data_IF_342691966659
#
_entry.id   IF_342691966659
#
_cell.length_a   1.000
_cell.length_b   1.000
_cell.length_c   1.000
_cell.angle_alpha   90.00
_cell.angle_beta   90.00
_cell.angle_gamma   90.00
#
_symmetry.space_group_name_H-M   'P 1'
#
loop_
_entity.id
_entity.type
_entity.pdbx_description
1 polymer ?
#
# COMPACT_ATOMS: atom_id res chain seq x y z
N UNK A 1 9.18 -20.11 -14.24
CA UNK A 1 7.79 -20.81 -13.75
C UNK A 1 6.70 -19.54 -13.80
N UNK A 2 6.19 -19.81 -14.60
CA UNK A 2 4.70 -18.71 -14.87
C UNK A 2 3.91 -19.19 -14.14
N UNK A 3 3.08 -18.24 -13.75
CA UNK A 3 1.27 -18.28 -13.45
C UNK A 3 1.19 -18.13 -11.58
N UNK A 4 0.59 -16.74 -11.45
CA UNK A 4 -0.65 -16.91 -11.07
C UNK A 4 -0.90 -15.28 -11.00
N UNK A 5 -2.24 -15.09 -12.45
CA UNK A 5 -3.19 -13.86 -12.67
C UNK A 5 -3.84 -14.08 -11.46
N UNK A 6 -4.08 -13.49 -10.70
CA UNK A 6 -5.60 -13.44 -9.85
C UNK A 6 -5.88 -11.59 -10.05
N UNK A 7 -6.59 -11.10 -10.95
CA UNK A 7 -8.01 -12.04 -11.02
C UNK A 7 -9.29 -10.93 -10.72
N UNK A 8 -9.23 -9.38 -10.54
CA UNK A 8 -10.41 -9.38 -10.74
C UNK A 8 -10.43 -8.09 -11.32
N UNK A 9 -10.70 -8.64 -12.55
CA UNK A 9 -11.48 -7.77 -13.73
C UNK A 9 -13.19 -7.90 -12.76
N UNK A 10 -13.21 -6.43 -12.08
CA UNK A 10 -15.02 -6.45 -11.79
C UNK A 10 -15.15 -6.19 -12.41
N UNK A 11 -16.16 -6.89 -13.97
CA UNK A 11 -16.87 -6.46 -14.55
C UNK A 11 -17.76 -5.42 -14.46
N UNK A 12 -17.99 -3.99 -14.03
CA UNK A 12 -18.95 -3.61 -13.79
C UNK A 12 -19.54 -3.43 -15.40
N UNK A 13 -20.60 -4.72 -15.48
CA UNK A 13 -21.77 -4.82 -16.32
C UNK A 13 -22.99 -5.00 -15.64
N UNK A 14 -23.33 -3.91 -14.84
CA UNK A 14 -24.38 -4.02 -13.84
C UNK A 14 -25.51 -2.25 -14.34
N UNK A 15 -26.36 -3.02 -15.66
CA UNK A 15 -27.62 -2.33 -16.08
C UNK A 15 -27.42 -1.09 -16.26
N UNK A 16 -27.86 -0.84 -17.06
CA UNK A 16 -28.18 0.52 -18.15
C UNK A 16 -30.00 1.14 -17.87
N UNK A 17 -29.90 0.91 -16.93
CA UNK A 17 -31.53 1.36 -16.28
C UNK A 17 -31.36 2.61 -14.62
N UNK A 18 -30.24 2.89 -14.59
CA UNK A 18 -30.55 4.20 -14.12
C UNK A 18 -30.55 5.60 -14.17
N UNK A 19 -30.51 6.19 -15.94
CA UNK A 19 -30.07 7.72 -16.79
C UNK A 19 -31.27 8.25 -16.31
N UNK A 20 -31.36 8.82 -15.11
CA UNK A 20 -32.23 10.09 -14.74
C UNK A 20 -32.24 10.66 -13.71
N UNK A 21 -30.13 10.60 -13.55
CA UNK A 21 -29.93 11.82 -12.49
C UNK A 21 -29.20 13.04 -13.44
N UNK A 22 -29.52 14.08 -12.45
CA UNK A 22 -28.95 15.51 -13.84
C UNK A 22 -26.96 15.16 -14.18
N UNK A 23 -26.85 15.75 -15.37
CA UNK A 23 -25.78 15.80 -15.57
C UNK A 23 -23.86 16.17 -14.85
N UNK A 24 -24.90 16.76 -13.23
CA UNK A 24 -24.41 17.03 -12.35
C UNK A 24 -23.80 16.20 -11.48
N UNK A 25 -25.11 15.12 -11.12
CA UNK A 25 -24.92 14.31 -10.17
C UNK A 25 -23.73 12.52 -10.94
N UNK A 26 -23.75 12.83 -12.15
CA UNK A 26 -23.40 12.27 -13.36
C UNK A 26 -21.08 12.53 -12.99
N UNK A 27 -21.27 13.61 -13.19
CA UNK A 27 -19.79 14.37 -13.19
C UNK A 27 -19.61 14.18 -11.63
N UNK A 28 -20.07 14.32 -10.83
CA UNK A 28 -19.57 13.76 -9.68
C UNK A 28 -19.40 12.47 -8.85
N UNK A 29 -20.30 11.21 -9.48
CA UNK A 29 -20.19 9.91 -9.23
C UNK A 29 -18.83 9.50 -10.38
N UNK A 30 -18.77 10.34 -11.22
CA UNK A 30 -17.44 9.55 -12.67
C UNK A 30 -16.20 10.34 -11.37
N UNK A 31 -16.27 11.49 -10.98
CA UNK A 31 -14.81 11.87 -10.50
C UNK A 31 -14.54 10.96 -9.41
N UNK A 32 -15.76 10.76 -8.41
CA UNK A 32 -15.53 10.06 -7.06
C UNK A 32 -15.07 8.22 -7.98
N UNK A 33 -15.20 7.57 -9.01
CA UNK A 33 -14.91 6.65 -9.24
C UNK A 33 -13.80 6.85 -9.54
N UNK A 34 -13.30 7.79 -10.26
CA UNK A 34 -11.64 7.84 -10.32
C UNK A 34 -10.61 8.09 -9.45
N UNK A 35 -11.35 8.85 -8.19
CA UNK A 35 -10.76 9.33 -6.92
C UNK A 35 -10.42 7.53 -6.13
N UNK A 36 -11.31 6.61 -5.96
CA UNK A 36 -11.34 5.50 -6.00
C UNK A 36 -10.22 4.46 -6.29
N UNK A 37 -9.98 4.79 -7.61
CA UNK A 37 -8.99 4.12 -8.16
C UNK A 37 -7.59 4.43 -7.68
N UNK A 38 -7.64 5.53 -8.08
CA UNK A 38 -6.66 5.97 -7.43
C UNK A 38 -6.23 6.24 -6.04
N UNK A 39 -6.81 5.93 -5.04
CA UNK A 39 -6.54 5.32 -3.90
C UNK A 39 -6.55 3.59 -3.39
N UNK A 40 -6.79 2.89 -4.29
CA UNK A 40 -6.61 1.35 -4.64
C UNK A 40 -5.44 1.36 -5.10
N UNK A 41 -4.93 2.60 -6.04
CA UNK A 41 -3.39 2.22 -6.23
C UNK A 41 -2.68 2.50 -4.92
N UNK A 42 -2.31 3.78 -4.33
CA UNK A 42 -2.15 4.23 -2.91
C UNK A 42 -1.96 3.03 -1.82
N UNK A 43 -3.52 2.75 -1.54
CA UNK A 43 -3.11 1.41 -0.66
C UNK A 43 -2.54 -0.14 -0.90
N UNK A 44 -2.14 -0.20 -1.87
CA UNK A 44 -1.47 -1.31 -2.95
C UNK A 44 -0.55 -1.11 -2.49
N UNK A 45 0.49 -0.36 -1.74
CA UNK A 45 1.77 -0.02 -1.31
C UNK A 45 1.72 -0.20 0.18
N UNK A 46 0.63 -0.18 0.93
CA UNK A 46 1.00 -0.07 2.04
C UNK A 46 0.95 -1.49 2.79
N UNK A 47 1.16 -1.71 4.21
CA UNK A 47 1.13 -2.75 4.44
C UNK A 47 0.00 -2.67 5.68
N UNK A 48 -0.99 -2.98 4.71
CA UNK A 48 -2.27 -2.91 5.59
C UNK A 48 -2.42 -3.95 6.21
N UNK A 49 -2.04 -3.86 7.55
CA UNK A 49 -2.46 -4.62 8.91
C UNK A 49 -3.72 -4.23 9.24
N UNK A 50 -3.97 -3.59 10.42
CA UNK A 50 -4.85 -3.53 11.43
C UNK A 50 -6.14 -2.55 10.66
N UNK A 51 -5.70 -1.88 9.57
CA UNK A 51 -6.56 -0.79 8.48
C UNK A 51 -7.24 -1.46 7.57
N UNK A 52 -7.28 -2.40 7.56
CA UNK A 52 -7.92 -3.74 6.11
C UNK A 52 -9.22 -3.80 6.26
N UNK A 53 -9.61 -3.71 7.52
CA UNK A 53 -10.92 -4.24 8.14
C UNK A 53 -11.99 -2.51 7.81
N UNK A 54 -11.10 -1.46 8.10
CA UNK A 54 -11.33 -0.08 7.96
C UNK A 54 -11.70 0.26 6.27
N UNK A 55 -10.63 0.28 5.35
CA UNK A 55 -10.42 0.18 3.95
C UNK A 55 -11.79 -0.66 3.29
N UNK A 56 -11.89 -1.90 3.70
CA UNK A 56 -12.70 -3.03 2.98
C UNK A 56 -14.24 -2.12 3.41
N UNK A 57 -14.52 -1.72 4.40
CA UNK A 57 -15.84 -1.11 4.86
C UNK A 57 -15.55 0.48 3.81
N UNK A 58 -14.86 1.26 3.95
CA UNK A 58 -14.72 2.33 3.35
C UNK A 58 -15.66 2.11 1.78
N UNK A 59 -14.39 1.11 1.05
CA UNK A 59 -14.53 0.66 -0.41
C UNK A 59 -16.43 -0.11 -0.53
N UNK A 60 -16.84 -0.87 0.59
CA UNK A 60 -17.76 -1.03 0.74
C UNK A 60 -18.92 0.39 0.58
N UNK A 61 -18.69 0.91 1.32
CA UNK A 61 -19.82 2.04 1.36
C UNK A 61 -19.54 2.83 0.07
N UNK A 62 -18.53 3.29 -0.29
CA UNK A 62 -18.28 3.54 -1.88
C UNK A 62 -18.99 2.92 -2.95
N UNK A 63 -19.36 1.88 -3.00
CA UNK A 63 -19.78 0.95 -4.07
C UNK A 63 -21.59 1.41 -3.49
N UNK A 64 -21.60 1.27 -2.82
CA UNK A 64 -23.50 1.56 -2.18
C UNK A 64 -23.47 2.73 -2.55
N UNK A 65 -22.51 3.92 -2.25
CA UNK A 65 -22.91 5.81 -2.69
C UNK A 65 -22.93 5.72 -3.99
N UNK A 66 -22.43 4.78 -5.29
CA UNK A 66 -22.04 4.91 -6.32
C UNK A 66 -23.58 4.36 -7.11
N UNK A 67 -24.00 3.19 -6.05
CA UNK A 67 -24.95 2.16 -7.03
C UNK A 67 -26.56 3.12 -6.36
N UNK A 68 -26.54 3.69 -5.15
CA UNK A 68 -27.46 4.51 -4.61
C UNK A 68 -27.86 5.90 -5.03
N UNK A 69 -26.63 6.30 -6.14
CA UNK A 69 -26.40 8.06 -6.36
C UNK A 69 -26.30 8.66 -5.26
N UNK A 70 -25.80 8.47 -4.17
CA UNK A 70 -25.76 9.05 -2.72
C UNK A 70 -24.75 10.09 -3.02
N UNK A 71 -24.45 11.08 -3.33
CA UNK A 71 -23.87 12.53 -3.93
C UNK A 71 -22.79 12.79 -2.34
N UNK A 72 -23.84 13.06 -1.67
CA UNK A 72 -23.46 13.53 -0.13
C UNK A 72 -22.41 12.56 0.69
N UNK A 73 -22.99 11.05 0.15
CA UNK A 73 -21.97 10.32 1.20
C UNK A 73 -20.64 10.76 0.89
N UNK A 74 -20.46 11.11 -0.65
CA UNK A 74 -19.19 10.82 -0.95
C UNK A 74 -17.81 11.31 -0.97
N UNK A 75 -18.22 12.70 -0.14
CA UNK A 75 -16.95 13.65 0.54
C UNK A 75 -16.60 13.25 1.83
N UNK A 76 -17.72 12.52 2.74
CA UNK A 76 -16.95 11.88 4.18
C UNK A 76 -16.10 10.78 4.13
N UNK A 77 -17.17 10.06 2.41
CA UNK A 77 -15.64 8.59 2.33
C UNK A 77 -14.64 9.00 1.80
N UNK A 78 -14.65 10.14 0.54
CA UNK A 78 -13.03 10.82 0.43
C UNK A 78 -12.48 10.87 1.49
N UNK A 79 -12.98 11.82 2.74
CA UNK A 79 -12.04 12.49 3.82
C UNK A 79 -11.56 11.22 4.57
N UNK A 80 -12.48 10.09 4.86
CA UNK A 80 -11.39 8.96 6.05
C UNK A 80 -11.06 8.30 5.12
N UNK A 81 -11.30 7.82 3.64
CA UNK A 81 -10.43 7.20 2.73
C UNK A 81 -9.06 7.88 2.60
N UNK A 82 -9.08 9.60 2.74
CA UNK A 82 -7.43 10.04 2.66
C UNK A 82 -6.79 10.11 4.15
N UNK A 83 -8.00 10.15 5.14
CA UNK A 83 -7.41 9.88 6.90
C UNK A 83 -6.55 8.41 6.84
N UNK A 84 -7.11 7.19 6.12
CA UNK A 84 -6.63 6.19 6.21
C UNK A 84 -5.36 5.91 5.75
N UNK A 85 -5.10 6.46 4.42
CA UNK A 85 -3.65 6.92 3.88
C UNK A 85 -2.72 7.23 4.10
N UNK A 86 -3.17 8.35 5.04
CA UNK A 86 -2.22 9.37 5.74
C UNK A 86 -1.80 8.45 7.05
N UNK A 87 -2.65 7.96 8.11
CA UNK A 87 -2.23 6.78 8.68
C UNK A 87 -1.70 5.58 8.49
N UNK A 88 -1.70 5.00 7.38
CA UNK A 88 -1.08 3.94 6.94
C UNK A 88 0.37 4.08 6.71
N UNK A 89 0.21 5.26 5.73
CA UNK A 89 1.72 5.77 5.38
C UNK A 89 2.95 6.38 6.23
N UNK A 90 2.15 6.76 7.14
CA UNK A 90 2.95 7.65 8.90
C UNK A 90 3.32 5.98 9.69
N UNK A 91 2.77 5.04 9.71
CA UNK A 91 2.98 3.50 10.28
C UNK A 91 3.72 3.26 9.85
N UNK A 92 3.67 2.64 8.35
CA UNK A 92 4.77 2.09 7.19
C UNK A 92 6.19 2.51 6.93
N UNK A 93 5.91 4.45 7.14
CA UNK A 93 7.34 4.58 6.95
C UNK A 93 8.27 4.40 8.76
N UNK A 94 7.36 4.67 9.67
CA UNK A 94 8.05 4.84 11.21
C UNK A 94 8.33 3.34 11.35
N UNK A 95 7.68 2.25 11.22
CA UNK A 95 7.93 0.56 11.02
C UNK A 95 9.47 0.51 10.60
N UNK A 96 9.27 0.73 8.87
CA UNK A 96 10.40 0.59 8.13
C UNK A 96 11.72 1.15 8.24
N UNK A 97 11.33 2.18 8.79
CA UNK A 97 12.49 3.36 8.44
C UNK A 97 13.36 2.75 10.28
N UNK A 98 12.48 2.60 11.57
CA UNK A 98 12.86 1.66 12.84
C UNK A 98 13.54 0.19 12.25
N UNK A 99 12.88 -0.74 11.68
CA UNK A 99 13.67 -1.79 11.42
C UNK A 99 14.89 -1.77 10.20
N UNK A 100 14.77 -0.61 9.42
CA UNK A 100 16.05 -0.22 8.87
C UNK A 100 17.25 0.03 9.05
N UNK A 101 16.72 0.83 10.08
CA UNK A 101 17.65 1.44 11.48
C UNK A 101 18.77 -0.12 12.16
N UNK A 102 18.09 -0.63 12.47
CA UNK A 102 18.38 -1.66 13.32
C UNK A 102 18.83 -2.54 12.82
N UNK A 103 18.96 -2.85 11.36
CA UNK A 103 19.91 -3.14 10.36
C UNK A 103 21.27 -2.87 10.31
N UNK A 104 20.73 -1.52 10.41
CA UNK A 104 22.24 -0.82 10.37
C UNK A 104 23.33 -0.69 11.24
N UNK A 105 22.71 -0.91 12.43
CA UNK A 105 23.40 -1.45 13.77
C UNK A 105 24.19 -2.35 14.21
N UNK A 106 23.58 -3.18 13.32
CA UNK A 106 24.10 -4.54 13.32
C UNK A 106 25.38 -4.80 13.05
N UNK A 107 26.31 -5.26 13.44
CA UNK A 107 27.88 -5.60 13.68
C UNK A 107 28.20 -6.28 12.25
N UNK A 108 28.66 -6.00 11.25
CA UNK A 108 29.09 -6.71 10.23
C UNK A 108 30.66 -7.64 10.23
N UNK A 109 31.06 -7.20 11.03
CA UNK A 109 32.72 -7.37 11.32
C UNK A 109 32.95 -8.99 10.93
N UNK A 110 32.15 -9.74 11.32
CA UNK A 110 32.25 -11.57 11.14
C UNK A 110 32.23 -11.33 9.67
N UNK A 111 31.73 -10.50 9.04
CA UNK A 111 31.16 -10.76 6.91
C UNK A 111 32.57 -10.68 6.66
N UNK A 112 32.23 -11.25 5.29
CA UNK A 112 33.42 -10.82 4.35
C UNK A 112 33.49 -9.11 3.36
N UNK A 113 34.40 -8.76 2.96
CA UNK A 113 34.32 -7.63 2.83
C UNK A 113 32.81 -7.08 1.83
N UNK A 114 32.78 -8.49 0.36
CA UNK A 114 31.96 -8.73 -0.49
C UNK A 114 30.87 -8.86 0.21
N UNK A 115 30.28 -9.49 1.40
CA UNK A 115 28.90 -9.52 1.57
C UNK A 115 28.51 -7.97 2.70
N UNK A 116 29.32 -7.47 3.08
CA UNK A 116 29.19 -6.19 3.83
C UNK A 116 29.06 -5.58 2.53
N UNK A 117 29.51 -5.30 1.39
CA UNK A 117 29.11 -4.10 0.33
C UNK A 117 27.38 -4.71 -0.16
N UNK A 118 27.48 -5.94 -0.53
CA UNK A 118 26.16 -6.39 -0.85
C UNK A 118 25.01 -6.16 0.12
N UNK A 119 24.98 -5.89 1.50
CA UNK A 119 24.09 -5.76 2.79
C UNK A 119 24.38 -3.86 2.22
N UNK A 120 24.87 -3.34 2.25
CA UNK A 120 24.94 -1.60 1.92
C UNK A 120 24.22 -1.31 0.92
N UNK A 121 24.61 -1.82 -0.26
CA UNK A 121 23.36 -1.47 -1.34
C UNK A 121 22.14 -2.02 -1.49
N UNK A 122 21.81 -3.14 -0.33
CA UNK A 122 20.60 -3.52 -0.56
C UNK A 122 19.73 -2.67 0.69
N UNK A 123 20.48 -2.10 2.04
CA UNK A 123 20.05 -1.03 2.50
C UNK A 123 19.93 0.20 2.29
N UNK A 124 20.57 0.58 1.10
CA UNK A 124 20.11 2.32 0.07
C UNK A 124 19.29 2.12 -0.89
N UNK A 125 19.00 0.69 -1.31
CA UNK A 125 17.96 0.37 -2.36
C UNK A 125 17.03 0.64 -1.26
N UNK A 126 16.56 0.08 -0.34
CA UNK A 126 15.65 -0.08 1.28
C UNK A 126 15.30 1.62 0.92
N UNK A 127 15.79 2.40 1.13
CA UNK A 127 16.19 3.63 1.62
C UNK A 127 15.44 4.29 0.54
N UNK A 128 16.43 3.96 -0.55
CA UNK A 128 14.96 4.97 -1.90
C UNK A 128 13.54 4.19 -1.92
N UNK A 129 13.48 2.95 -1.74
CA UNK A 129 11.68 2.38 -1.53
C UNK A 129 10.95 3.13 -0.76
N UNK A 130 11.75 3.49 0.32
CA UNK A 130 10.73 3.97 1.68
C UNK A 130 10.63 5.50 1.35
N UNK A 131 11.81 6.31 0.62
CA UNK A 131 11.53 7.66 0.33
C UNK A 131 10.40 7.44 -0.77
N UNK A 132 10.23 6.64 -2.16
CA UNK A 132 8.74 6.89 -3.12
C UNK A 132 8.17 6.47 -2.57
N UNK A 133 7.79 5.75 -0.90
CA UNK A 133 6.77 5.19 -0.71
C UNK A 133 6.04 3.88 -1.28
N UNK A 134 7.02 2.87 -1.77
CA UNK A 134 7.21 1.63 -2.18
C UNK A 134 6.57 0.88 -0.99
N UNK A 135 6.36 1.34 0.12
CA UNK A 135 6.42 0.30 1.71
C UNK A 135 6.36 -0.76 1.36
N UNK A 136 5.51 -1.76 0.81
CA UNK A 136 5.43 -3.23 0.78
C UNK A 136 6.60 -3.80 0.25
N UNK A 137 7.10 -3.17 -0.89
CA UNK A 137 8.42 -3.38 -1.84
C UNK A 137 9.44 -3.10 -0.57
N UNK A 138 9.54 -2.28 0.01
CA UNK A 138 10.86 -2.31 1.30
C UNK A 138 10.29 -2.93 2.40
N UNK A 139 9.31 -3.75 2.38
CA UNK A 139 9.17 -4.61 3.78
C UNK A 139 9.92 -5.90 3.03
N UNK A 140 9.09 -6.65 1.91
CA UNK A 140 10.22 -7.64 0.94
C UNK A 140 11.48 -7.50 1.34
N UNK A 141 12.26 -6.52 1.12
CA UNK A 141 13.68 -6.44 0.77
C UNK A 141 14.09 -6.44 3.16
N UNK A 142 13.51 -5.49 3.65
CA UNK A 142 14.47 -5.62 5.25
C UNK A 142 14.00 -6.74 5.80
N UNK A 143 12.39 -7.17 5.27
CA UNK A 143 12.63 -8.34 6.62
C UNK A 143 13.74 -9.75 6.28
N UNK A 144 13.95 -10.31 5.26
CA UNK A 144 14.80 -11.11 5.39
C UNK A 144 16.14 -10.62 5.28
N UNK A 145 15.96 -9.24 4.81
CA UNK A 145 17.75 -8.78 5.42
C UNK A 145 18.17 -9.02 7.02
N UNK A 146 17.72 -8.56 7.17
CA UNK A 146 17.77 -8.79 8.92
C UNK A 146 18.01 -10.27 9.51
N UNK A 147 16.92 -11.21 8.67
CA UNK A 147 17.49 -12.37 9.19
C UNK A 147 18.22 -13.46 8.39
N UNK A 148 19.00 -12.59 7.43
CA UNK A 148 19.81 -13.14 6.34
C UNK A 148 21.50 -13.13 6.91
N UNK A 149 21.26 -11.44 7.74
CA UNK A 149 22.37 -10.70 8.70
C UNK A 149 22.84 -11.74 9.59
N UNK A 150 21.94 -12.18 10.39
CA UNK A 150 21.93 -12.76 11.87
C UNK A 150 22.26 -14.38 11.61
N UNK A 151 22.12 -14.89 10.71
CA UNK A 151 22.38 -16.47 10.28
C UNK A 151 23.90 -16.48 9.26
N UNK A 152 24.39 -15.45 8.45
CA UNK A 152 25.69 -15.44 8.56
C UNK A 152 26.58 -14.90 9.28
N UNK A 153 26.19 -14.40 10.52
CA UNK A 153 26.96 -14.21 11.62
C UNK A 153 27.09 -15.39 12.59
N UNK A 154 25.77 -16.06 12.64
CA UNK A 154 25.83 -17.07 13.51
C UNK A 154 26.69 -18.59 13.21
N UNK A 155 27.21 -18.16 11.16
CA UNK A 155 27.33 -19.38 10.71
C UNK A 155 29.04 -19.24 10.59
N UNK A 156 29.41 -17.69 10.72
CA UNK A 156 31.18 -17.85 10.65
C UNK A 156 31.59 -17.21 12.28
#
# INVERSE_FOLDING_TARGET
MKKIIIGILIAIVVVAGLLAGTEYENKKINNFKEYLQNKKGEFSQYIIGSDDKEYKSLMKRSKKAIEYRNVNAMPKIEEKLDELVSKAQKEDEEILTKELNDIKNISLKKLSKEKRVEIENQIKESENLIKNKQYREASKKITPLSTEIYNDIISN
#
